data_IF_030318681722
#
_entry.id   IF_030318681722
#
_cell.length_a   1.000
_cell.length_b   1.000
_cell.length_c   1.000
_cell.angle_alpha   90.00
_cell.angle_beta   90.00
_cell.angle_gamma   90.00
#
_symmetry.space_group_name_H-M   'P 1'
#
loop_
_entity.id
_entity.type
_entity.pdbx_description
1 polymer ?
#
# COMPACT_ATOMS: atom_id res chain seq x y z
N UNK A 1 -9.57 43.33 -25.96
CA UNK A 1 -9.99 44.49 -25.66
C UNK A 1 -11.02 44.49 -24.39
N UNK A 2 -11.31 45.30 -23.82
CA UNK A 2 -11.93 45.60 -22.16
C UNK A 2 -11.97 44.65 -21.31
N UNK A 3 -10.97 44.92 -20.55
CA UNK A 3 -11.32 45.88 -18.91
C UNK A 3 -12.61 45.48 -18.01
N UNK A 4 -11.96 45.48 -17.15
CA UNK A 4 -12.38 45.69 -15.63
C UNK A 4 -13.76 44.79 -14.74
N UNK A 5 -13.55 44.62 -13.81
CA UNK A 5 -14.21 43.88 -12.59
C UNK A 5 -13.59 43.89 -11.61
N UNK A 6 -12.37 44.74 -10.71
CA UNK A 6 -13.41 45.81 -9.64
C UNK A 6 -12.65 44.76 -8.50
N UNK A 7 -11.85 45.41 -7.58
CA UNK A 7 -11.43 44.97 -6.43
C UNK A 7 -12.40 44.77 -5.36
N UNK A 8 -12.93 44.18 -4.90
CA UNK A 8 -13.22 44.65 -3.38
C UNK A 8 -12.48 44.00 -1.77
N UNK A 9 -12.00 45.45 -1.30
CA UNK A 9 -11.28 45.50 -0.48
C UNK A 9 -12.04 45.27 1.01
N UNK A 10 -12.04 44.66 1.99
CA UNK A 10 -12.02 45.33 3.49
C UNK A 10 -13.68 44.22 3.97
N UNK A 11 -13.39 44.02 4.78
CA UNK A 11 -12.31 43.61 5.91
C UNK A 11 -12.59 42.97 7.26
N UNK A 12 -12.10 42.07 8.13
CA UNK A 12 -11.86 42.27 9.77
C UNK A 12 -11.09 41.00 9.99
N UNK A 13 -9.89 41.79 10.33
CA UNK A 13 -9.05 40.95 11.33
C UNK A 13 -9.60 40.64 12.78
N UNK A 14 -9.49 39.27 12.94
CA UNK A 14 -9.75 39.41 14.72
C UNK A 14 -9.03 37.96 14.80
N UNK A 15 -8.00 38.24 15.49
CA UNK A 15 -6.84 37.39 15.58
C UNK A 15 -7.43 36.06 16.60
N UNK A 16 -8.13 35.46 15.95
CA UNK A 16 -8.39 33.84 16.75
C UNK A 16 -7.33 33.18 16.12
N UNK A 17 -6.31 33.02 17.58
CA UNK A 17 -5.05 31.71 17.29
C UNK A 17 -5.70 30.26 17.06
N UNK A 18 -5.83 29.89 16.16
CA UNK A 18 -6.60 28.81 15.25
C UNK A 18 -5.58 28.81 14.24
N UNK A 19 -4.80 28.00 13.68
CA UNK A 19 -4.33 28.52 12.43
C UNK A 19 -4.87 27.88 11.44
N UNK A 20 -4.15 27.76 10.06
CA UNK A 20 -5.68 27.23 8.78
C UNK A 20 -5.04 26.20 9.22
N UNK A 21 -6.30 25.06 9.17
CA UNK A 21 -6.00 23.69 8.66
C UNK A 21 -6.28 23.68 7.27
N UNK A 22 -4.60 23.48 6.85
CA UNK A 22 -4.30 23.03 5.94
C UNK A 22 -5.36 21.25 5.38
N UNK A 23 -5.79 22.27 4.58
CA UNK A 23 -6.46 20.77 4.11
C UNK A 23 -5.62 20.53 3.11
N UNK A 24 -4.70 19.62 3.62
CA UNK A 24 -3.54 18.88 2.84
C UNK A 24 -4.58 18.16 1.74
N UNK A 25 -4.53 18.06 0.45
CA UNK A 25 -4.70 17.41 -0.36
C UNK A 25 -4.98 16.08 -0.31
N UNK A 26 -5.94 15.31 -0.18
CA UNK A 26 -5.81 13.89 0.03
C UNK A 26 -5.91 13.82 -1.22
N UNK A 27 -4.64 13.22 -1.51
CA UNK A 27 -4.51 12.47 -2.52
C UNK A 27 -4.50 11.00 -1.19
N UNK A 28 -5.44 10.10 -1.99
CA UNK A 28 -5.67 8.62 -1.72
C UNK A 28 -4.35 8.03 -2.07
N UNK A 29 -3.41 8.13 -1.48
CA UNK A 29 -2.05 7.74 -1.50
C UNK A 29 -2.20 6.31 -0.35
N UNK A 30 -3.25 5.41 -1.76
CA UNK A 30 -4.08 4.29 -0.62
C UNK A 30 -2.93 3.59 -0.04
N UNK A 31 -2.25 4.06 1.08
CA UNK A 31 -2.06 2.52 2.11
C UNK A 31 -3.04 1.72 2.32
N UNK A 32 -2.69 0.67 1.28
CA UNK A 32 -2.83 -0.81 1.21
C UNK A 32 -2.66 -1.00 2.86
N UNK A 33 -3.31 -0.61 4.12
CA UNK A 33 -3.12 -1.34 5.16
C UNK A 33 -3.90 -3.20 4.94
N UNK A 34 -3.32 -3.74 3.38
CA UNK A 34 -3.41 -5.08 2.94
C UNK A 34 -3.07 -5.96 4.43
N UNK A 35 -4.32 -6.70 4.77
CA UNK A 35 -3.68 -7.31 5.85
C UNK A 35 -2.57 -8.46 5.41
N UNK A 36 -1.10 -8.01 6.41
CA UNK A 36 -0.38 -8.84 5.82
C UNK A 36 -0.32 -10.62 6.68
N UNK A 37 -0.97 -11.32 5.41
CA UNK A 37 -1.27 -12.36 5.55
C UNK A 37 -0.58 -13.14 6.51
N UNK A 38 -1.25 -14.00 7.53
CA UNK A 38 -0.41 -14.43 8.50
C UNK A 38 -0.87 -15.94 8.57
N UNK A 39 -0.20 -16.87 9.00
CA UNK A 39 -0.81 -17.80 9.47
C UNK A 39 -2.00 -18.48 10.23
N UNK A 40 -2.56 -18.92 10.80
CA UNK A 40 -3.46 -19.03 11.71
C UNK A 40 -2.71 -19.86 13.28
N UNK A 41 -3.11 -19.56 14.23
CA UNK A 41 -2.36 -20.64 15.60
C UNK A 41 -2.46 -21.87 15.09
N UNK A 42 -0.80 -22.35 15.56
CA UNK A 42 -0.31 -23.99 15.13
C UNK A 42 0.37 -24.15 14.17
N UNK A 43 0.73 -23.11 13.32
CA UNK A 43 1.25 -23.01 11.95
C UNK A 43 2.27 -22.39 11.96
N UNK A 44 3.49 -22.56 11.52
CA UNK A 44 4.75 -21.91 11.14
C UNK A 44 4.51 -20.96 10.03
N UNK A 45 5.04 -20.05 10.09
CA UNK A 45 4.90 -18.72 8.75
C UNK A 45 5.93 -18.99 7.98
N UNK A 46 6.71 -19.60 6.17
CA UNK A 46 7.58 -19.62 5.40
C UNK A 46 7.02 -18.68 4.67
N UNK A 47 8.37 -17.57 4.35
CA UNK A 47 8.48 -16.90 3.24
C UNK A 47 9.16 -17.04 2.48
N UNK A 48 8.69 -17.71 1.01
CA UNK A 48 9.60 -18.08 -0.08
C UNK A 48 9.21 -17.17 -1.38
N UNK A 49 10.28 -17.30 -2.08
CA UNK A 49 9.85 -16.45 -3.54
C UNK A 49 9.73 -17.05 -4.39
N UNK A 50 8.99 -17.04 -5.22
CA UNK A 50 8.22 -17.78 -6.42
C UNK A 50 8.97 -17.10 -8.09
N UNK A 51 9.40 -17.68 -8.59
CA UNK A 51 9.56 -16.91 -10.25
C UNK A 51 8.25 -17.18 -11.26
N UNK A 52 7.54 -16.31 -11.66
CA UNK A 52 6.39 -15.87 -12.09
C UNK A 52 6.23 -15.17 -12.66
N UNK A 53 5.33 -14.72 -13.90
CA UNK A 53 5.29 -14.15 -15.04
C UNK A 53 4.63 -12.49 -14.63
N UNK A 54 4.82 -11.91 -13.47
CA UNK A 54 4.35 -10.85 -12.62
C UNK A 54 4.35 -9.77 -13.22
N UNK A 55 5.77 -9.38 -14.23
CA UNK A 55 6.21 -7.95 -14.55
C UNK A 55 6.08 -7.49 -15.63
N UNK A 56 4.46 -7.42 -16.01
CA UNK A 56 4.33 -7.65 -17.52
C UNK A 56 4.51 -8.61 -18.82
N UNK A 57 5.35 -8.39 -19.61
CA UNK A 57 5.92 -9.49 -20.80
C UNK A 57 7.32 -10.25 -19.84
N UNK A 58 7.97 -9.96 -18.62
CA UNK A 58 8.66 -10.53 -18.00
C UNK A 58 8.82 -11.17 -16.97
N UNK A 59 9.63 -12.01 -16.58
CA UNK A 59 9.76 -12.50 -15.28
C UNK A 59 9.57 -11.52 -14.22
N UNK A 60 9.35 -12.54 -13.07
CA UNK A 60 10.29 -11.49 -11.35
C UNK A 60 9.67 -12.47 -10.80
N UNK A 61 10.26 -12.06 -9.37
CA UNK A 61 10.01 -12.73 -8.44
C UNK A 61 9.27 -12.36 -7.69
N UNK A 62 7.78 -13.21 -7.05
CA UNK A 62 6.55 -13.10 -5.88
C UNK A 62 6.71 -13.67 -4.51
N UNK A 63 6.99 -12.86 -3.71
CA UNK A 63 6.62 -13.54 -2.61
C UNK A 63 5.28 -14.01 -1.69
N UNK A 64 5.27 -15.23 -1.58
CA UNK A 64 4.49 -16.60 -0.82
C UNK A 64 4.95 -16.62 0.44
N UNK A 65 3.59 -16.52 1.18
CA UNK A 65 3.64 -17.08 2.62
C UNK A 65 3.07 -18.63 2.59
N UNK A 66 3.71 -19.71 2.96
CA UNK A 66 3.36 -20.89 3.53
C UNK A 66 3.04 -21.11 4.63
N UNK A 67 2.20 -21.96 5.24
CA UNK A 67 1.81 -22.30 6.68
C UNK A 67 1.83 -23.22 6.31
N UNK A 68 2.73 -23.73 7.61
CA UNK A 68 3.45 -25.30 7.91
C UNK A 68 2.91 -25.89 9.21
N UNK A 69 1.95 -27.00 9.31
CA UNK A 69 1.72 -27.60 10.59
C UNK A 69 2.76 -28.90 10.91
N UNK A 70 3.27 -28.96 11.64
CA UNK A 70 4.21 -29.86 12.42
C UNK A 70 3.68 -30.97 13.09
N UNK A 71 2.53 -30.52 13.59
CA UNK A 71 1.52 -31.81 14.15
C UNK A 71 0.33 -32.24 13.46
N UNK A 72 0.13 -31.92 12.72
CA UNK A 72 -1.11 -32.54 11.59
C UNK A 72 -0.47 -33.07 10.31
N UNK A 73 0.65 -32.64 9.90
CA UNK A 73 1.65 -32.65 8.95
C UNK A 73 1.16 -31.51 7.83
N UNK A 74 0.06 -30.86 8.17
CA UNK A 74 -0.39 -29.96 6.91
C UNK A 74 0.27 -29.08 6.59
N UNK A 75 0.33 -28.15 5.44
CA UNK A 75 1.19 -27.91 4.63
C UNK A 75 0.23 -27.40 3.43
N UNK A 76 0.45 -25.69 3.63
CA UNK A 76 -0.23 -25.20 2.03
C UNK A 76 0.33 -23.40 1.86
N UNK A 77 -0.21 -23.66 0.49
CA UNK A 77 0.26 -22.04 0.17
C UNK A 77 -0.83 -20.55 0.48
N UNK A 78 -0.83 -20.17 1.72
CA UNK A 78 -1.11 -19.14 2.05
C UNK A 78 -1.55 -17.70 0.67
N UNK A 79 -0.60 -17.35 -0.25
CA UNK A 79 -1.08 -16.56 -1.48
C UNK A 79 0.28 -15.43 -1.28
N UNK A 80 0.42 -15.29 -2.33
CA UNK A 80 1.41 -13.83 -2.23
C UNK A 80 1.08 -12.89 -1.30
N UNK A 81 2.58 -12.41 -0.64
CA UNK A 81 2.16 -11.16 0.22
C UNK A 81 2.32 -9.88 -0.16
N UNK A 82 2.39 -9.50 -1.35
CA UNK A 82 2.24 -8.35 -2.00
C UNK A 82 3.77 -7.92 -2.30
N UNK A 83 4.81 -8.61 -1.70
CA UNK A 83 6.26 -8.24 -2.35
C UNK A 83 6.54 -8.89 -4.26
N UNK A 84 7.04 -7.91 -4.73
CA UNK A 84 6.49 -8.38 -6.27
C UNK A 84 8.65 -7.79 -6.33
N UNK A 85 9.20 -8.27 -7.00
CA UNK A 85 10.76 -8.13 -7.81
C UNK A 85 11.07 -8.75 -9.17
N UNK A 86 10.65 -7.63 -10.17
CA UNK A 86 10.98 -7.67 -11.85
C UNK A 86 12.41 -7.99 -11.99
N UNK A 87 12.47 -8.94 -12.66
CA UNK A 87 14.32 -9.38 -13.10
C UNK A 87 14.29 -10.80 -13.13
N UNK A 88 15.41 -11.29 -13.44
CA UNK A 88 15.88 -12.47 -13.60
C UNK A 88 15.36 -13.39 -12.52
N UNK A 89 14.89 -14.51 -12.65
CA UNK A 89 14.45 -15.44 -11.17
C UNK A 89 16.03 -15.84 -10.83
N UNK A 90 16.25 -16.06 -9.48
CA UNK A 90 17.18 -16.86 -8.98
C UNK A 90 17.13 -17.99 -8.03
#
# INVERSE_FOLDING_TARGET
>A
MKKLIALAAVGFALTACGGPVVEDTQEPGQTEQGLNPTCPAGYTSTRIWECEKVCGANYGNIQHLYCDNASTGDSYDAGPIGAVRCGACY
#
